data_IF_455106256243
#
_entry.id   IF_455106256243
#
_cell.length_a   1.000
_cell.length_b   1.000
_cell.length_c   1.000
_cell.angle_alpha   90.00
_cell.angle_beta   90.00
_cell.angle_gamma   90.00
#
_symmetry.space_group_name_H-M   'P 1'
#
loop_
_entity.id
_entity.type
_entity.pdbx_description
1 polymer ?
#
# COMPACT_ATOMS: atom_id res chain seq x y z
N UNK A 1 -24.68 -86.12 -9.83
CA UNK A 1 -23.84 -85.16 -9.83
C UNK A 1 -24.06 -83.82 -10.21
N UNK A 2 -24.40 -83.29 -9.00
CA UNK A 2 -24.69 -81.67 -9.62
C UNK A 2 -23.47 -80.75 -9.63
N UNK A 3 -23.29 -79.88 -9.80
CA UNK A 3 -22.23 -78.93 -9.95
C UNK A 3 -22.92 -77.55 -9.54
N UNK A 4 -22.67 -77.43 -8.10
CA UNK A 4 -22.92 -75.88 -7.92
C UNK A 4 -21.62 -74.36 -8.49
N UNK A 5 -22.26 -73.91 -9.25
CA UNK A 5 -21.51 -72.89 -9.80
C UNK A 5 -21.06 -71.81 -9.12
N UNK A 6 -20.38 -71.11 -8.24
CA UNK A 6 -20.24 -70.23 -7.58
C UNK A 6 -20.43 -68.67 -8.46
N UNK A 7 -21.45 -68.21 -7.70
CA UNK A 7 -21.14 -66.62 -8.52
C UNK A 7 -20.35 -65.66 -7.45
N UNK A 8 -19.65 -65.12 -7.80
CA UNK A 8 -18.67 -64.40 -7.46
C UNK A 8 -19.74 -62.66 -7.38
N UNK A 9 -19.80 -62.41 -6.36
CA UNK A 9 -20.15 -60.81 -6.06
C UNK A 9 -18.91 -59.96 -6.41
N UNK A 10 -18.50 -59.44 -7.01
CA UNK A 10 -17.41 -58.32 -7.46
C UNK A 10 -18.03 -57.19 -6.52
N UNK A 11 -17.52 -56.51 -5.47
CA UNK A 11 -18.15 -55.25 -4.68
C UNK A 11 -17.50 -53.83 -5.89
N UNK A 12 -18.15 -53.08 -6.17
CA UNK A 12 -17.29 -52.07 -6.82
C UNK A 12 -17.43 -50.63 -5.73
N UNK A 13 -16.72 -50.65 -5.04
CA UNK A 13 -16.20 -49.43 -4.33
C UNK A 13 -15.97 -48.14 -5.24
N UNK A 14 -17.20 -47.63 -5.28
CA UNK A 14 -17.25 -46.21 -5.93
C UNK A 14 -16.79 -45.27 -4.87
N UNK A 15 -15.27 -44.91 -4.80
CA UNK A 15 -14.91 -43.98 -4.16
C UNK A 15 -15.80 -42.39 -4.61
N UNK A 16 -16.18 -41.76 -3.88
CA UNK A 16 -16.66 -40.12 -3.88
C UNK A 16 -15.28 -39.76 -3.84
N UNK A 17 -14.76 -39.70 -4.30
CA UNK A 17 -13.95 -38.08 -4.39
C UNK A 17 -14.47 -36.89 -4.46
N UNK A 18 -14.63 -36.20 -3.10
CA UNK A 18 -15.27 -34.90 -2.80
C UNK A 18 -13.82 -33.89 -3.50
N UNK A 19 -14.70 -33.64 -4.43
CA UNK A 19 -14.39 -32.07 -5.09
C UNK A 19 -14.18 -30.95 -4.14
N UNK A 20 -13.33 -31.45 -3.28
CA UNK A 20 -12.98 -29.81 -2.59
C UNK A 20 -12.98 -28.16 -3.27
N UNK A 21 -13.79 -28.06 -4.28
CA UNK A 21 -13.39 -26.40 -4.59
C UNK A 21 -12.83 -25.78 -3.96
N UNK A 22 -11.97 -25.46 -3.97
CA UNK A 22 -11.13 -24.25 -3.50
C UNK A 22 -11.71 -22.68 -4.47
N UNK A 23 -12.97 -22.70 -3.93
CA UNK A 23 -13.55 -21.17 -4.30
C UNK A 23 -12.45 -20.38 -4.03
N UNK A 24 -11.53 -19.77 -4.74
CA UNK A 24 -10.81 -18.42 -4.60
C UNK A 24 -11.50 -17.50 -5.03
N UNK A 25 -11.67 -17.18 -3.23
CA UNK A 25 -12.67 -15.32 -3.38
C UNK A 25 -12.18 -14.76 -4.10
N UNK A 26 -12.11 -14.01 -5.27
CA UNK A 26 -11.73 -13.12 -6.10
C UNK A 26 -11.80 -11.91 -5.50
N UNK A 27 -10.67 -11.72 -5.19
CA UNK A 27 -10.55 -10.69 -4.38
C UNK A 27 -10.73 -9.38 -5.20
N UNK A 28 -11.86 -8.48 -3.91
CA UNK A 28 -12.45 -7.29 -4.45
C UNK A 28 -11.93 -6.25 -5.38
N UNK A 29 -12.47 -5.82 -6.36
CA UNK A 29 -11.51 -5.00 -7.23
C UNK A 29 -11.33 -3.41 -6.51
N UNK A 30 -12.26 -3.08 -5.58
CA UNK A 30 -11.93 -2.22 -4.92
C UNK A 30 -11.79 -2.49 -3.39
N UNK A 31 -11.38 -1.62 -2.77
CA UNK A 31 -11.26 -1.24 -1.67
C UNK A 31 -12.20 -0.23 -0.96
N UNK A 32 -12.18 -0.09 0.76
CA UNK A 32 -12.95 0.85 1.40
C UNK A 32 -11.39 1.73 1.72
N UNK A 33 -11.78 2.99 2.01
CA UNK A 33 -10.46 3.92 2.19
C UNK A 33 -10.29 3.78 3.79
N UNK A 34 -11.05 2.90 4.74
CA UNK A 34 -11.25 2.64 6.24
C UNK A 34 -10.80 1.21 6.60
N UNK A 35 -10.40 0.45 5.37
CA UNK A 35 -9.63 -1.01 5.58
C UNK A 35 -8.50 -0.93 5.35
N UNK A 36 -8.17 -1.35 6.70
CA UNK A 36 -6.50 -1.56 6.72
C UNK A 36 -5.74 -2.03 5.79
N UNK A 37 -4.85 -0.94 4.93
CA UNK A 37 -4.04 -1.49 4.25
C UNK A 37 -3.28 -2.67 4.38
N UNK A 38 -3.26 -3.62 3.46
CA UNK A 38 -1.96 -4.70 4.52
C UNK A 38 -0.90 -4.08 3.68
N UNK A 39 0.06 -4.09 5.34
CA UNK A 39 1.47 -3.01 5.72
C UNK A 39 2.35 -3.86 5.62
N UNK A 40 3.53 -3.64 4.88
CA UNK A 40 4.69 -4.37 4.79
C UNK A 40 5.16 -3.89 5.74
N UNK A 41 6.98 -4.08 5.62
CA UNK A 41 8.03 -3.40 6.49
C UNK A 41 9.04 -2.87 5.61
N UNK A 42 10.43 -1.78 6.29
CA UNK A 42 11.46 -1.03 5.54
C UNK A 42 12.29 -1.50 6.19
N UNK A 43 12.94 -3.16 6.53
CA UNK A 43 13.96 -2.85 7.16
C UNK A 43 15.45 -2.18 6.86
N UNK A 44 15.36 -2.09 5.79
CA UNK A 44 16.79 -1.21 5.04
C UNK A 44 16.41 0.68 5.19
N UNK A 45 15.65 0.76 5.67
CA UNK A 45 14.89 2.16 5.51
C UNK A 45 16.64 2.85 6.74
N UNK A 46 16.84 3.99 5.45
CA UNK A 46 17.93 4.84 6.02
C UNK A 46 17.49 6.16 6.39
N UNK A 47 17.30 6.62 7.21
CA UNK A 47 16.71 8.20 7.17
C UNK A 47 18.75 9.07 8.09
N UNK A 48 18.03 10.62 7.03
CA UNK A 48 18.96 11.64 7.39
C UNK A 48 18.43 12.59 7.19
N UNK A 49 18.67 13.54 8.55
CA UNK A 49 18.43 14.83 8.88
C UNK A 49 19.87 15.85 8.39
N UNK A 50 18.98 16.64 7.17
CA UNK A 50 19.35 17.18 6.28
C UNK A 50 20.09 18.69 6.48
N UNK A 51 19.25 19.57 7.80
CA UNK A 51 19.38 20.60 8.39
C UNK A 51 19.21 20.48 9.92
N UNK A 52 20.45 20.23 10.58
CA UNK A 52 20.39 19.70 11.84
C UNK A 52 20.46 21.65 12.74
N UNK A 53 19.80 21.70 13.40
CA UNK A 53 19.27 22.98 14.23
C UNK A 53 18.49 24.09 13.28
N UNK A 54 17.23 23.74 12.10
CA UNK A 54 17.02 24.54 11.79
C UNK A 54 15.44 24.47 12.41
N UNK A 55 14.46 25.64 12.61
CA UNK A 55 13.45 24.81 13.25
C UNK A 55 12.41 24.05 11.80
N UNK A 56 12.24 24.48 10.57
CA UNK A 56 11.54 23.26 9.71
C UNK A 56 12.75 21.82 9.91
N UNK A 57 12.57 20.89 9.65
CA UNK A 57 13.87 19.90 9.51
C UNK A 57 13.25 19.49 8.26
N UNK A 58 14.45 19.00 7.45
CA UNK A 58 14.65 18.11 6.05
C UNK A 58 15.43 16.97 6.50
N UNK A 59 14.88 15.94 5.80
CA UNK A 59 15.36 14.40 5.99
C UNK A 59 15.38 14.00 4.52
N UNK A 60 16.56 13.28 4.47
CA UNK A 60 16.34 12.19 3.30
C UNK A 60 16.44 10.86 3.57
N UNK A 61 15.09 10.52 3.23
CA UNK A 61 14.97 8.70 3.72
C UNK A 61 14.78 8.12 2.32
N UNK A 62 16.05 6.97 2.54
CA UNK A 62 16.32 5.88 1.81
C UNK A 62 15.67 5.06 1.94
N UNK A 63 14.90 4.32 0.81
CA UNK A 63 14.48 2.43 0.79
C UNK A 63 15.23 1.88 -0.05
N UNK A 64 15.59 0.83 0.22
CA UNK A 64 15.75 -0.27 -0.95
C UNK A 64 15.78 -1.64 -1.00
N UNK A 65 15.57 -2.48 -1.74
CA UNK A 65 15.25 -3.23 -2.57
C UNK A 65 14.73 -4.24 -1.21
N UNK A 66 13.17 -4.62 -1.25
CA UNK A 66 12.70 -5.30 -0.21
C UNK A 66 11.54 -4.56 0.60
N UNK A 67 12.19 -3.46 0.71
CA UNK A 67 11.06 -2.51 1.75
C UNK A 67 9.90 -1.87 1.02
N UNK A 68 8.95 -2.08 1.97
CA UNK A 68 7.70 -1.61 1.71
C UNK A 68 7.39 0.34 2.08
N UNK A 69 7.90 0.93 0.63
CA UNK A 69 8.24 2.46 1.29
C UNK A 69 6.85 3.25 1.57
N UNK A 70 5.43 2.99 1.57
CA UNK A 70 4.52 3.29 2.50
C UNK A 70 4.72 3.36 4.26
N UNK A 71 4.61 2.37 4.30
CA UNK A 71 4.84 1.47 5.76
C UNK A 71 5.89 2.60 6.39
N UNK A 72 7.28 1.79 5.26
CA UNK A 72 8.41 2.93 5.73
C UNK A 72 7.94 4.49 6.26
N UNK A 73 7.10 5.14 5.66
CA UNK A 73 6.77 6.39 5.83
C UNK A 73 6.64 7.02 6.92
N UNK A 74 5.23 6.13 7.15
CA UNK A 74 4.33 5.69 8.62
C UNK A 74 5.69 5.32 9.58
N UNK A 75 6.31 4.33 9.74
CA UNK A 75 7.36 4.19 10.84
C UNK A 75 8.59 5.97 11.22
N UNK A 76 9.04 6.27 9.90
CA UNK A 76 9.51 7.16 9.96
C UNK A 76 8.98 8.40 10.67
N UNK A 77 7.51 8.56 10.46
CA UNK A 77 6.79 9.56 11.07
C UNK A 77 6.61 9.20 12.41
N UNK A 78 6.16 7.87 12.92
CA UNK A 78 6.10 7.50 14.32
C UNK A 78 7.58 7.74 14.92
N UNK A 79 8.53 7.16 14.56
CA UNK A 79 10.20 7.41 15.38
C UNK A 79 10.59 9.00 15.62
N UNK A 80 10.47 9.52 14.28
CA UNK A 80 10.35 10.95 14.68
C UNK A 80 9.98 12.07 14.91
N UNK A 81 8.21 11.13 15.42
CA UNK A 81 7.56 12.35 16.01
C UNK A 81 6.92 13.43 14.78
N UNK A 82 6.94 13.17 13.84
CA UNK A 82 6.44 13.77 12.62
C UNK A 82 4.93 14.34 12.59
N UNK A 83 4.34 15.58 13.00
CA UNK A 83 3.26 15.69 13.28
C UNK A 83 2.76 16.42 11.71
N UNK A 84 3.68 16.93 11.00
CA UNK A 84 3.07 17.47 9.90
C UNK A 84 4.45 17.93 9.06
N UNK A 85 4.18 16.96 7.94
CA UNK A 85 5.21 17.08 6.61
C UNK A 85 4.61 17.23 5.46
N UNK A 86 5.68 17.32 4.34
CA UNK A 86 5.24 17.30 2.97
C UNK A 86 6.84 16.81 2.38
N UNK A 87 6.41 15.74 1.22
CA UNK A 87 7.55 15.47 0.32
C UNK A 87 7.41 14.55 -1.20
N UNK A 88 8.51 14.66 -1.85
CA UNK A 88 8.99 14.20 -3.11
C UNK A 88 9.72 13.07 -3.03
N UNK A 89 9.26 12.20 -4.37
CA UNK A 89 10.25 11.11 -4.47
C UNK A 89 10.57 10.53 -5.71
N UNK A 90 11.75 10.47 -6.13
CA UNK A 90 12.23 9.20 -7.45
C UNK A 90 12.87 7.90 -7.12
N UNK A 91 12.81 7.12 -7.65
CA UNK A 91 13.51 5.81 -7.73
C UNK A 91 12.94 4.86 -8.43
N UNK A 92 12.70 3.94 -7.92
CA UNK A 92 12.10 2.66 -8.66
C UNK A 92 11.73 1.33 -7.93
N UNK A 93 10.46 0.79 -8.34
CA UNK A 93 9.93 -0.15 -7.68
C UNK A 93 9.74 -1.74 -8.27
N UNK A 94 9.79 -2.69 -7.64
CA UNK A 94 9.15 -4.05 -8.17
C UNK A 94 8.24 -4.35 -7.88
N UNK A 95 6.85 -3.40 -8.11
CA UNK A 95 5.55 -3.62 -8.09
C UNK A 95 4.83 -2.56 -7.15
N UNK A 96 3.64 -2.26 -7.32
CA UNK A 96 3.18 -1.46 -6.85
C UNK A 96 1.07 -1.92 -6.28
N UNK A 97 0.82 -0.90 -5.48
CA UNK A 97 -0.97 -1.53 -5.65
C UNK A 97 -0.87 0.37 -5.52
N UNK A 98 -1.80 0.85 -6.64
CA UNK A 98 -2.30 2.21 -6.83
C UNK A 98 -3.87 2.09 -6.65
N UNK A 99 -4.59 3.49 -6.57
CA UNK A 99 -6.09 3.33 -6.15
C UNK A 99 -6.82 4.77 -6.76
N UNK A 100 -7.46 4.39 -7.89
CA UNK A 100 -8.25 5.31 -7.96
C UNK A 100 -9.40 5.94 -7.67
N UNK A 101 -10.04 6.62 -6.99
CA UNK A 101 -10.97 6.85 -6.13
C UNK A 101 -12.41 7.60 -6.79
N UNK A 102 -13.64 6.02 -6.38
CA UNK A 102 -14.77 6.12 -7.20
C UNK A 102 -15.33 7.11 -6.25
N UNK A 103 -16.13 8.20 -6.27
CA UNK A 103 -16.74 9.15 -5.53
C UNK A 103 -18.46 8.67 -5.21
N UNK A 104 -18.49 7.82 -6.07
CA UNK A 104 -20.25 7.11 -5.65
C UNK A 104 -20.62 5.90 -5.38
N UNK A 105 -19.06 5.18 -5.17
CA UNK A 105 -18.73 4.02 -4.60
C UNK A 105 -18.26 4.74 -2.86
N UNK A 106 -17.32 5.23 -3.12
CA UNK A 106 -16.75 6.05 -1.86
C UNK A 106 -15.57 5.00 -1.38
N UNK A 107 -14.95 4.11 -2.25
CA UNK A 107 -13.79 3.67 -2.86
C UNK A 107 -12.71 3.52 -3.51
N UNK A 108 -11.65 3.07 -3.41
CA UNK A 108 -10.51 2.84 -4.62
C UNK A 108 -10.41 1.58 -5.33
N UNK A 109 -10.54 2.32 -6.59
CA UNK A 109 -10.56 0.86 -7.54
C UNK A 109 -9.31 0.57 -7.58
N UNK A 110 -8.66 -0.59 -7.43
CA UNK A 110 -7.28 -0.99 -7.53
C UNK A 110 -6.59 -1.03 -8.81
N UNK A 111 -5.46 -0.52 -8.68
CA UNK A 111 -4.54 -0.17 -10.31
C UNK A 111 -2.93 -1.39 -9.56
N UNK A 112 -3.26 -2.50 -9.79
CA UNK A 112 -2.06 -3.15 -9.64
C UNK A 112 -0.71 -3.01 -10.85
N UNK A 113 -0.05 -2.59 -10.25
CA UNK A 113 1.66 -2.35 -10.64
C UNK A 113 2.38 -3.71 -11.14
N UNK A 114 2.72 -4.29 -11.75
CA UNK A 114 3.72 -5.52 -11.32
C UNK A 114 4.95 -5.53 -12.39
N UNK A 115 5.50 -5.91 -11.40
CA UNK A 115 7.26 -5.76 -12.02
C UNK A 115 7.52 -4.85 -11.83
N UNK A 116 9.32 -4.03 -12.64
CA UNK A 116 9.99 -3.06 -12.43
C UNK A 116 9.10 -1.66 -13.26
N UNK A 117 9.25 -0.69 -12.53
CA UNK A 117 8.78 0.16 -12.93
C UNK A 117 9.79 1.70 -12.42
N UNK A 118 9.79 2.47 -13.09
CA UNK A 118 10.18 3.87 -12.53
C UNK A 118 9.60 4.98 -11.93
N UNK A 119 9.36 5.47 -10.61
CA UNK A 119 9.27 6.22 -10.07
C UNK A 119 9.48 7.63 -10.54
N UNK A 120 8.40 8.12 -11.49
CA UNK A 120 8.37 9.41 -12.67
C UNK A 120 8.32 10.46 -11.17
N UNK A 121 7.42 10.19 -9.80
CA UNK A 121 7.33 11.54 -9.23
C UNK A 121 6.28 10.69 -8.25
N UNK A 122 6.02 10.90 -7.10
CA UNK A 122 5.35 10.59 -6.09
C UNK A 122 5.41 11.73 -5.17
N UNK A 123 4.49 12.48 -4.98
CA UNK A 123 4.17 13.32 -3.94
C UNK A 123 2.94 12.87 -2.77
N UNK A 124 3.32 13.99 -1.48
CA UNK A 124 2.72 13.16 -0.58
C UNK A 124 2.76 13.89 0.89
N UNK A 125 1.42 14.04 2.47
CA UNK A 125 1.50 14.98 3.11
C UNK A 125 1.66 13.76 4.24
N UNK A 126 1.94 14.14 5.77
CA UNK A 126 1.89 13.48 6.83
C UNK A 126 1.26 14.59 7.75
N UNK A 127 0.03 14.05 8.31
CA UNK A 127 -0.40 14.68 9.13
C UNK A 127 -1.75 13.79 9.80
N UNK A 128 -1.97 14.52 11.45
CA UNK A 128 -2.35 13.94 12.27
C UNK A 128 -3.99 13.47 11.85
N UNK A 129 -4.33 11.86 12.49
CA UNK A 129 -6.06 11.96 12.27
C UNK A 129 -5.88 11.08 13.81
N UNK A 130 -6.70 11.54 14.44
CA UNK A 130 -7.11 11.03 16.10
C UNK A 130 -5.44 11.03 17.22
N UNK A 131 -4.93 12.14 16.65
CA UNK A 131 -3.37 11.78 17.08
C UNK A 131 -2.27 11.20 16.77
N UNK A 132 -2.84 10.63 15.46
CA UNK A 132 -1.48 9.46 15.05
C UNK A 132 -1.43 9.91 13.50
N UNK A 133 -0.22 9.91 13.60
CA UNK A 133 0.45 10.14 12.02
C UNK A 133 -0.27 9.74 10.65
N UNK A 134 -0.61 10.19 9.71
CA UNK A 134 -1.43 9.33 8.60
C UNK A 134 -0.66 9.73 7.62
N UNK A 135 -0.31 8.95 6.60
CA UNK A 135 0.39 9.37 4.97
C UNK A 135 -0.44 9.61 3.96
N UNK A 136 -0.53 10.40 3.00
CA UNK A 136 -1.39 10.48 2.27
C UNK A 136 -0.65 10.91 0.84
N UNK A 137 -0.26 9.86 -0.27
CA UNK A 137 0.47 10.07 -0.90
C UNK A 137 0.11 9.61 -2.05
N UNK A 138 0.12 10.07 -4.17
CA UNK A 138 -0.13 9.71 -5.39
C UNK A 138 1.16 10.00 -5.75
N UNK A 139 1.24 8.51 -6.48
CA UNK A 139 2.49 8.72 -7.40
C UNK A 139 2.26 7.80 -9.01
N UNK A 140 2.90 8.52 -9.86
CA UNK A 140 3.57 8.19 -11.39
C UNK A 140 5.11 6.96 -11.44
N UNK A 141 3.99 6.24 -12.09
CA UNK A 141 5.08 5.25 -12.55
C UNK A 141 5.58 5.09 -13.70
N UNK A 142 6.43 4.98 -14.58
CA UNK A 142 6.89 4.78 -15.97
C UNK A 142 7.11 3.31 -16.19
N UNK A 143 6.74 2.62 -17.39
CA UNK A 143 7.18 1.45 -17.74
C UNK A 143 7.85 1.89 -19.13
N UNK A 144 8.57 0.49 -19.25
CA UNK A 144 9.89 0.27 -20.41
C UNK A 144 9.16 0.91 -21.48
N UNK A 145 8.08 0.52 -22.14
CA UNK A 145 7.89 1.63 -23.16
C UNK A 145 7.42 2.72 -22.88
N UNK A 146 7.42 3.47 -21.87
CA UNK A 146 7.77 5.17 -22.01
C UNK A 146 6.12 5.34 -20.98
N UNK A 147 5.05 4.28 -21.24
CA UNK A 147 3.44 4.91 -20.96
C UNK A 147 3.62 4.24 -19.46
N UNK A 148 2.25 5.38 -18.85
CA UNK A 148 2.57 5.93 -17.09
C UNK A 148 1.27 5.60 -16.85
N UNK A 149 1.34 5.01 -15.43
CA UNK A 149 -0.26 4.90 -14.53
C UNK A 149 0.09 5.70 -13.27
N UNK A 150 -0.62 6.09 -12.51
CA UNK A 150 -0.66 6.87 -12.19
C UNK A 150 -1.81 6.86 -10.92
N UNK A 151 -2.04 7.36 -9.59
CA UNK A 151 -2.72 7.35 -8.46
C UNK A 151 -2.40 7.18 -7.35
N UNK A 152 -3.36 7.24 -6.19
CA UNK A 152 -3.19 7.18 -4.61
C UNK A 152 -2.58 5.92 -4.30
N UNK A 153 -1.58 5.87 -3.62
CA UNK A 153 -0.59 5.09 -3.00
C UNK A 153 -1.36 3.57 -1.82
N UNK A 154 -1.70 2.85 -2.31
CA UNK A 154 -1.80 1.54 -1.59
C UNK A 154 -0.82 0.68 -1.23
N UNK A 155 0.27 0.75 -1.63
CA UNK A 155 1.12 -0.35 -1.40
C UNK A 155 2.69 0.41 -2.33
N UNK A 156 3.53 0.29 -1.90
CA UNK A 156 4.94 0.41 -2.83
C UNK A 156 6.11 -0.43 -2.59
N UNK A 157 6.22 -1.35 -3.57
CA UNK A 157 7.58 -2.12 -3.52
C UNK A 157 8.67 -1.90 -3.73
N UNK A 158 10.37 -1.33 -3.09
CA UNK A 158 11.57 -0.78 -3.85
C UNK A 158 12.24 -1.91 -4.02
N UNK A 159 12.90 -1.28 -5.72
CA UNK A 159 13.68 -2.22 -6.18
C UNK A 159 14.70 -0.90 -7.25
N UNK A 160 15.35 -0.65 -7.11
CA UNK A 160 16.40 -0.61 -6.34
C UNK A 160 16.59 0.19 -5.21
N UNK A 161 16.23 1.25 -5.03
CA UNK A 161 15.72 2.56 -4.21
C UNK A 161 14.62 3.45 -4.97
N UNK A 162 14.17 3.93 -3.42
CA UNK A 162 13.22 5.00 -3.29
C UNK A 162 14.10 6.27 -2.63
N UNK A 163 14.20 7.38 -3.08
CA UNK A 163 14.67 8.49 -2.74
C UNK A 163 13.31 9.38 -2.14
N UNK A 164 13.65 9.76 -0.76
CA UNK A 164 12.61 10.11 -0.37
C UNK A 164 12.85 11.68 0.57
N UNK A 165 12.22 13.04 -0.22
CA UNK A 165 13.13 13.86 0.27
C UNK A 165 11.80 14.82 1.14
N UNK A 166 11.86 14.66 2.67
CA UNK A 166 10.56 14.91 3.63
C UNK A 166 11.13 16.12 4.25
N UNK A 167 10.27 17.65 4.04
CA UNK A 167 9.99 18.47 4.49
C UNK A 167 9.32 18.53 6.14
N UNK A 168 9.26 18.35 7.22
CA UNK A 168 8.83 18.60 8.57
C UNK A 168 8.31 20.36 8.95
N UNK A 169 7.60 20.32 9.06
CA UNK A 169 6.94 21.75 9.36
C UNK A 169 6.86 21.84 10.78
N UNK A 170 6.79 23.40 11.21
CA UNK A 170 6.90 23.31 12.96
C UNK A 170 5.92 23.30 13.50
N UNK A 171 4.40 23.31 12.35
CA UNK A 171 3.13 23.25 12.93
C UNK A 171 2.47 22.10 12.56
N UNK A 172 1.86 21.50 13.60
CA UNK A 172 0.86 20.18 13.44
C UNK A 172 0.07 20.57 12.62
N UNK A 173 -0.39 19.77 11.10
CA UNK A 173 -1.71 19.34 10.57
C UNK A 173 -2.78 18.25 10.98
N UNK A 174 -3.52 18.77 11.17
CA UNK A 174 -5.06 17.92 11.48
C UNK A 174 -5.75 17.22 10.20
N UNK A 175 -5.84 15.59 10.47
CA UNK A 175 -7.04 15.38 9.73
C UNK A 175 -8.39 15.19 10.00
N UNK A 176 -9.62 15.09 9.46
CA UNK A 176 -10.88 14.89 10.07
C UNK A 176 -11.23 13.67 8.92
N UNK A 177 -12.42 12.84 9.61
CA UNK A 177 -13.25 12.41 8.91
C UNK A 177 -14.49 13.15 8.15
N UNK A 178 -14.55 12.89 6.41
CA UNK A 178 -15.73 13.34 6.01
C UNK A 178 -16.67 12.50 6.01
N UNK A 179 -17.84 12.53 6.20
CA UNK A 179 -18.91 11.07 6.25
C UNK A 179 -19.01 11.70 4.22
N UNK A 180 -18.91 12.76 4.05
CA UNK A 180 -19.49 12.77 2.50
C UNK A 180 -18.73 11.53 1.06
N UNK A 181 -17.61 11.51 1.78
CA UNK A 181 -16.29 11.39 0.82
C UNK A 181 -16.03 9.36 1.73
N UNK A 182 -16.37 9.40 2.79
CA UNK A 182 -15.55 8.11 3.79
C UNK A 182 -14.42 8.09 4.12
N UNK A 183 -13.19 9.78 3.56
CA UNK A 183 -11.95 10.14 3.15
C UNK A 183 -11.68 10.28 4.87
N UNK A 184 -10.52 10.24 5.32
CA UNK A 184 -9.64 12.00 6.14
C UNK A 184 -8.85 12.65 5.27
N UNK A 185 -9.37 14.39 5.74
CA UNK A 185 -9.04 15.14 4.66
C UNK A 185 -8.82 16.17 5.60
N UNK A 186 -7.28 16.88 5.00
CA UNK A 186 -6.65 17.55 6.30
C UNK A 186 -8.18 18.85 6.27
N UNK A 187 -7.82 18.95 7.77
CA UNK A 187 -8.79 20.58 8.60
C UNK A 187 -7.91 21.68 9.12
N UNK A 188 -7.78 22.77 7.81
CA UNK A 188 -7.02 23.72 8.18
C UNK A 188 -7.80 24.44 9.18
N UNK A 189 -8.32 24.36 10.06
CA UNK A 189 -8.90 24.92 10.87
C UNK A 189 -8.95 23.95 12.64
N UNK A 190 -8.42 22.76 12.42
CA UNK A 190 -8.18 22.17 13.77
C UNK A 190 -6.60 22.62 14.10
N UNK A 191 -6.24 22.60 15.51
CA UNK A 191 -5.08 22.56 15.69
C UNK A 191 -4.35 21.68 16.64
#
# INVERSE_FOLDING_TARGET
MIKIKRLGCVLVLIGIAGLMGYSQEKASEYVSPSEAVPRGKAPKMQVQLLNPGEPTKQYAVIFYQGDEAFSGLLEFAEKYHVMSAHFTAIGALNGARLGWFDPQRKMYKKIPIEGQHEVIGMSGDIALYQGKPVVHTHMVVGSPDGTTRAGHVLGAYVSPTLEVMVTVDPISMQKRFDPETDLTLIDPVLK
#
